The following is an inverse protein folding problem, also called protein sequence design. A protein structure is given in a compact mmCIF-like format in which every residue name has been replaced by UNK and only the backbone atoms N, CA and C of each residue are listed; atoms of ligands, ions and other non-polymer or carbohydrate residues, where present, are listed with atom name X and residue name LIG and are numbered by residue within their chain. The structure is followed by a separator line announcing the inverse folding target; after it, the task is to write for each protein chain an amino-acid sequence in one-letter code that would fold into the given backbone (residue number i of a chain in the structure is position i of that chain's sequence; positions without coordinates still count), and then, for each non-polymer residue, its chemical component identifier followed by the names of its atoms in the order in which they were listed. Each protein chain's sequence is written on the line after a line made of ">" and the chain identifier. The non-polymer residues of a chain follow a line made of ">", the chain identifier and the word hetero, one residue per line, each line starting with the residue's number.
data_IF_234860618974
#
_entry.id   IF_234860618974
#
_cell.length_a   1.000
_cell.length_b   1.000
_cell.length_c   1.000
_cell.angle_alpha   90.00
_cell.angle_beta   90.00
_cell.angle_gamma   90.00
#
_symmetry.space_group_name_H-M   'P 1'
#
loop_
_entity.id
_entity.type
_entity.pdbx_description
1 polymer ?
#
# COMPACT_ATOMS: atom_id res chain seq x y z
N UNK A 1 -24.45 -10.28 -8.50
CA UNK A 1 -24.08 -8.88 -7.61
C UNK A 1 -22.59 -8.83 -7.44
N UNK A 2 -21.69 -7.91 -7.33
CA UNK A 2 -20.33 -8.30 -6.90
C UNK A 2 -20.55 -7.86 -5.40
N UNK A 3 -20.10 -8.71 -4.66
CA UNK A 3 -19.98 -9.09 -3.22
C UNK A 3 -18.54 -8.45 -3.12
N UNK A 4 -18.52 -7.51 -1.65
CA UNK A 4 -17.38 -6.99 -1.03
C UNK A 4 -17.28 -7.54 0.56
N UNK A 5 -16.29 -8.26 1.10
CA UNK A 5 -16.02 -8.59 2.66
C UNK A 5 -14.98 -7.69 3.14
N UNK A 6 -15.21 -6.85 3.85
CA UNK A 6 -13.54 -5.68 4.37
C UNK A 6 -13.38 -7.33 5.46
N UNK A 7 -11.95 -6.90 5.56
CA UNK A 7 -11.18 -7.96 5.92
C UNK A 7 -10.80 -7.03 6.90
N UNK A 8 -10.17 -6.17 7.16
CA UNK A 8 -9.56 -5.04 7.84
C UNK A 8 -9.36 -4.00 7.81
N UNK A 9 -9.66 -2.89 8.56
CA UNK A 9 -9.43 -1.24 8.89
C UNK A 9 -8.18 -1.12 9.66
N UNK A 10 -7.16 -0.06 8.79
CA UNK A 10 -6.73 0.67 9.45
C UNK A 10 -6.36 2.01 9.32
N UNK A 11 -6.42 2.81 10.38
CA UNK A 11 -6.65 4.28 10.85
C UNK A 11 -5.54 5.15 9.59
N UNK A 12 -6.55 5.94 9.54
CA UNK A 12 -5.65 6.90 8.44
C UNK A 12 -4.80 7.97 9.39
N UNK A 13 -4.62 9.53 8.65
CA UNK A 13 -3.91 10.53 9.38
C UNK A 13 -4.46 10.90 10.30
N UNK A 14 -6.14 10.99 10.39
CA UNK A 14 -7.08 11.27 10.68
C UNK A 14 -7.80 10.70 11.19
N UNK A 15 -8.86 11.04 12.29
CA UNK A 15 -10.43 10.06 12.21
C UNK A 15 -11.61 9.88 10.94
N UNK A 16 -11.33 10.24 10.20
CA UNK A 16 -12.34 10.98 8.90
C UNK A 16 -11.22 10.33 7.97
N UNK A 17 -10.49 9.51 8.25
CA UNK A 17 -9.92 9.06 6.93
C UNK A 17 -9.38 7.39 7.37
N UNK A 18 -9.38 6.44 6.67
CA UNK A 18 -9.21 5.22 6.82
C UNK A 18 -8.31 4.82 5.60
N UNK A 19 -7.51 3.58 5.95
CA UNK A 19 -7.30 2.27 4.73
C UNK A 19 -7.90 1.02 5.10
N UNK A 20 -8.60 0.63 4.24
CA UNK A 20 -9.34 -0.52 4.13
C UNK A 20 -8.97 -1.61 3.32
N UNK A 21 -8.63 -3.08 3.98
CA UNK A 21 -8.42 -4.18 3.10
C UNK A 21 -9.88 -4.62 3.13
N UNK A 22 -10.41 -5.16 1.43
CA UNK A 22 -11.34 -5.71 1.76
C UNK A 22 -11.11 -7.19 0.22
N UNK A 23 -12.51 -7.93 0.56
CA UNK A 23 -12.04 -9.08 -0.43
C UNK A 23 -13.30 -8.61 -1.30
N UNK A 24 -12.99 -8.67 -2.95
CA UNK A 24 -14.06 -8.12 -3.67
C UNK A 24 -14.55 -9.53 -4.57
N UNK A 25 -15.20 -10.06 -4.38
CA UNK A 25 -15.89 -11.22 -5.97
C UNK A 25 -16.64 -10.44 -7.13
N UNK A 26 -15.82 -10.78 -8.13
CA UNK A 26 -16.57 -10.35 -9.50
C UNK A 26 -17.82 -11.30 -9.77
N UNK A 27 -18.82 -10.54 -11.19
CA UNK A 27 -19.72 -11.50 -10.88
C UNK A 27 -19.16 -12.62 -12.51
N UNK A 28 -18.17 -12.98 -12.44
CA UNK A 28 -17.39 -13.71 -12.65
C UNK A 28 -16.83 -15.21 -11.67
N UNK A 29 -17.05 -14.70 -10.92
CA UNK A 29 -16.29 -15.35 -9.33
C UNK A 29 -14.89 -15.53 -9.13
N UNK A 30 -14.42 -14.28 -9.74
CA UNK A 30 -12.83 -14.13 -9.61
C UNK A 30 -12.71 -13.36 -8.12
N UNK A 31 -12.02 -13.63 -7.51
CA UNK A 31 -11.82 -12.77 -6.22
C UNK A 31 -9.96 -12.37 -6.74
N UNK A 32 -10.32 -10.86 -5.60
CA UNK A 32 -8.90 -10.21 -5.61
C UNK A 32 -9.51 -9.16 -4.33
N UNK A 33 -8.24 -8.76 -3.55
CA UNK A 33 -8.04 -7.80 -3.09
C UNK A 33 -7.89 -6.61 -3.46
N UNK A 34 -8.81 -5.81 -2.61
CA UNK A 34 -8.67 -4.25 -2.90
C UNK A 34 -8.09 -3.85 -1.13
N UNK A 35 -6.92 -2.63 -1.62
CA UNK A 35 -6.97 -1.51 -0.94
C UNK A 35 -6.85 -0.49 -1.18
N UNK A 36 -8.40 0.21 -0.16
CA UNK A 36 -9.06 1.46 -0.51
C UNK A 36 -8.60 2.40 0.74
N UNK A 37 -7.96 3.59 -0.10
CA UNK A 37 -8.39 5.00 1.12
C UNK A 37 -9.48 5.36 1.35
N UNK A 38 -10.13 5.53 2.38
CA UNK A 38 -11.34 6.29 2.29
C UNK A 38 -11.51 7.41 3.39
N UNK A 39 -12.50 8.36 2.98
CA UNK A 39 -12.49 9.14 3.72
C UNK A 39 -13.80 9.75 4.17
N UNK A 40 -14.30 10.21 5.25
CA UNK A 40 -15.75 10.31 5.84
C UNK A 40 -15.69 11.84 5.84
N UNK A 41 -17.55 12.26 5.27
CA UNK A 41 -18.52 12.92 5.17
C UNK A 41 -19.79 12.78 6.02
N UNK A 42 -19.79 14.05 7.00
CA UNK A 42 -21.32 13.95 7.79
C UNK A 42 -22.67 13.54 6.79
N UNK A 43 -22.43 14.08 5.52
CA UNK A 43 -23.22 14.10 4.57
C UNK A 43 -23.10 12.60 3.70
N UNK A 44 -22.54 12.00 3.74
CA UNK A 44 -22.91 10.82 2.79
C UNK A 44 -21.73 9.38 3.70
N UNK A 45 -20.93 9.90 4.45
CA UNK A 45 -20.53 8.67 5.67
C UNK A 45 -19.03 8.43 4.84
N UNK A 46 -18.46 6.77 4.52
CA UNK A 46 -17.35 6.96 4.43
C UNK A 46 -17.44 6.39 3.17
N UNK A 47 -16.98 7.19 1.89
CA UNK A 47 -16.43 7.03 0.63
C UNK A 47 -15.06 6.58 0.57
N UNK A 48 -14.56 6.16 -0.79
CA UNK A 48 -13.72 5.88 -1.66
C UNK A 48 -13.33 7.20 -2.07
N UNK A 49 -11.58 7.49 -1.53
CA UNK A 49 -10.84 8.44 -2.25
C UNK A 49 -9.83 7.73 -3.38
N UNK A 50 -9.40 6.63 -3.13
CA UNK A 50 -8.29 5.95 -3.99
C UNK A 50 -8.75 4.48 -3.90
N UNK A 51 -8.01 3.56 -4.86
CA UNK A 51 -8.35 2.04 -4.91
C UNK A 51 -7.23 1.56 -5.80
N UNK A 52 -6.73 0.51 -4.95
CA UNK A 52 -5.83 -0.44 -5.88
C UNK A 52 -6.22 -2.19 -5.87
N UNK A 53 -6.24 -2.65 -6.53
CA UNK A 53 -6.82 -4.08 -7.07
C UNK A 53 -5.35 -4.84 -7.14
N UNK A 54 -5.45 -5.65 -6.32
CA UNK A 54 -4.37 -6.67 -5.86
C UNK A 54 -4.95 -7.87 -6.34
N UNK A 55 -4.20 -8.17 -6.95
CA UNK A 55 -4.38 -9.95 -8.07
C UNK A 55 -3.64 -10.76 -6.93
N UNK A 56 -4.35 -12.33 -7.10
CA UNK A 56 -4.08 -13.02 -6.30
C UNK A 56 -2.58 -13.67 -6.11
N UNK A 57 -1.68 -13.60 -7.10
CA UNK A 57 -0.68 -13.63 -7.21
C UNK A 57 0.51 -12.93 -6.94
N UNK A 58 -0.34 -11.09 -6.68
CA UNK A 58 0.51 -10.40 -6.18
C UNK A 58 0.65 -9.99 -4.83
N UNK A 59 0.10 -11.30 -4.40
CA UNK A 59 0.10 -10.92 -2.51
C UNK A 59 0.97 -11.09 -1.89
N UNK A 60 1.92 -12.28 -2.10
CA UNK A 60 2.99 -12.59 -1.52
C UNK A 60 4.12 -12.17 -1.92
N UNK A 61 4.55 -11.39 -2.97
CA UNK A 61 5.00 -10.09 -2.97
C UNK A 61 4.89 -9.10 -2.42
N UNK A 62 3.72 -8.61 -2.14
CA UNK A 62 3.37 -7.54 -1.24
C UNK A 62 3.88 -7.36 0.11
N UNK A 63 3.32 -8.89 0.39
CA UNK A 63 3.65 -9.37 1.63
C UNK A 63 4.91 -9.00 2.05
N UNK A 64 5.82 -9.71 0.98
CA UNK A 64 7.52 -9.40 1.49
C UNK A 64 7.99 -8.35 1.28
N UNK A 65 7.40 -7.55 0.61
CA UNK A 65 8.10 -5.86 0.39
C UNK A 65 7.63 -5.20 1.71
N UNK A 66 6.64 -5.68 2.10
CA UNK A 66 5.85 -4.94 3.43
C UNK A 66 6.02 -5.65 5.14
N UNK A 67 6.64 -6.85 4.93
CA UNK A 67 7.56 -7.54 6.05
C UNK A 67 9.03 -7.12 6.20
N UNK A 68 8.73 -6.44 7.92
CA UNK A 68 10.02 -5.65 8.32
C UNK A 68 11.47 -6.78 8.35
N UNK A 69 11.71 -7.14 7.46
CA UNK A 69 12.96 -8.42 7.63
C UNK A 69 14.04 -7.71 6.37
N UNK A 70 13.30 -6.62 5.89
CA UNK A 70 13.86 -6.27 4.73
C UNK A 70 14.83 -5.25 4.71
N UNK A 71 14.73 -4.46 6.32
CA UNK A 71 15.52 -3.47 7.14
C UNK A 71 16.26 -4.28 7.92
N UNK A 72 17.24 -5.18 7.55
CA UNK A 72 18.63 -5.57 8.15
C UNK A 72 19.38 -4.63 7.60
N UNK A 73 20.15 -3.71 8.56
CA UNK A 73 20.57 -2.71 8.46
C UNK A 73 22.18 -2.77 7.30
N UNK A 74 22.33 -2.22 6.36
CA UNK A 74 23.55 -2.07 5.75
C UNK A 74 24.51 -0.90 6.47
N UNK A 75 25.21 -1.21 7.68
CA UNK A 75 26.25 -0.73 7.54
C UNK A 75 27.02 -0.57 6.58
N UNK A 76 27.25 0.76 6.56
CA UNK A 76 27.88 0.69 5.03
C UNK A 76 29.54 0.58 5.62
N UNK A 77 29.88 -0.58 4.53
CA UNK A 77 31.33 -0.68 4.47
C UNK A 77 31.20 -0.40 2.67
N UNK A 78 32.36 1.19 2.62
CA UNK A 78 32.76 1.56 2.05
C UNK A 78 33.34 0.70 1.22
N UNK A 79 32.87 0.11 0.23
CA UNK A 79 34.06 0.14 -0.64
C UNK A 79 33.35 -0.04 -2.04
N UNK A 80 34.52 1.16 -3.16
CA UNK A 80 33.84 1.60 -4.16
C UNK A 80 33.71 0.68 -5.47
N UNK A 81 32.37 0.75 -5.73
CA UNK A 81 32.29 -0.29 -7.26
C UNK A 81 31.42 0.64 -8.52
N UNK A 82 32.43 0.70 -9.27
CA UNK A 82 31.96 1.51 -10.35
C UNK A 82 31.07 1.46 -10.95
N UNK A 83 30.01 1.04 -11.09
CA UNK A 83 28.62 0.52 -11.52
C UNK A 83 27.30 0.88 -10.90
N UNK A 84 27.67 1.53 -9.82
CA UNK A 84 26.56 2.26 -8.83
C UNK A 84 25.48 3.31 -9.54
N UNK A 85 23.89 3.40 -9.92
CA UNK A 85 23.44 4.73 -10.30
C UNK A 85 23.74 5.97 -9.85
N UNK A 86 24.17 7.06 -10.10
CA UNK A 86 24.13 8.34 -9.56
C UNK A 86 22.79 8.83 -8.84
N UNK A 87 22.89 8.55 -7.49
CA UNK A 87 21.56 9.11 -6.95
C UNK A 87 22.32 10.84 -6.71
N UNK A 88 22.04 11.75 -7.81
CA UNK A 88 22.38 13.49 -6.85
C UNK A 88 21.46 13.58 -5.94
N UNK A 89 22.53 14.29 -5.05
CA UNK A 89 21.83 14.85 -3.94
C UNK A 89 22.04 16.52 -3.95
N UNK A 90 20.46 17.09 -3.42
CA UNK A 90 20.27 18.14 -3.75
C UNK A 90 20.71 19.15 -2.47
N UNK A 91 21.93 19.79 -1.80
CA UNK A 91 21.70 20.88 -0.77
C UNK A 91 21.00 21.64 -0.89
N UNK A 92 20.50 21.93 -0.06
CA UNK A 92 19.69 23.18 0.48
C UNK A 92 20.40 24.32 0.20
N UNK A 93 20.44 25.19 -0.42
CA UNK A 93 20.87 26.47 -0.46
C UNK A 93 20.37 26.96 0.77
N UNK A 94 20.95 27.79 1.48
CA UNK A 94 20.30 28.80 2.30
C UNK A 94 20.76 30.53 2.15
#
# INVERSE_FOLDING_TARGET
>A
MQTETILNVFPGASDQQRLVLARCTTLCGLEHLVLRQETHSADIGWFVQSSVAIEPAQVAGLKMTLSPASVTGTTRRETADPDAPAILRFEQAS
#
